data_IF_723695711356
#
_entry.id   IF_723695711356
#
_cell.length_a   1.000
_cell.length_b   1.000
_cell.length_c   1.000
_cell.angle_alpha   90.00
_cell.angle_beta   90.00
_cell.angle_gamma   90.00
#
_symmetry.space_group_name_H-M   'P 1'
#
loop_
_entity.id
_entity.type
_entity.pdbx_description
1 polymer ?
#
# COMPACT_ATOMS: atom_id res chain seq x y z
N UNK A 1 -8.83 1.90 -62.31
CA UNK A 1 -9.75 2.88 -62.52
C UNK A 1 -11.01 3.11 -63.47
N UNK A 2 -12.30 2.77 -63.17
CA UNK A 2 -13.57 2.91 -63.61
C UNK A 2 -14.41 2.45 -63.03
N UNK A 3 -14.39 2.62 -61.37
CA UNK A 3 -15.22 2.50 -60.47
C UNK A 3 -15.71 3.96 -59.66
N UNK A 4 -15.13 5.18 -59.65
CA UNK A 4 -15.04 6.00 -58.94
C UNK A 4 -15.65 7.31 -60.03
N UNK A 5 -16.26 7.00 -60.74
CA UNK A 5 -15.93 8.65 -62.01
C UNK A 5 -17.66 8.52 -61.55
N UNK A 6 -17.41 9.69 -60.08
CA UNK A 6 -19.69 10.26 -59.56
C UNK A 6 -19.46 10.31 -58.28
N UNK A 7 -18.38 9.87 -57.92
CA UNK A 7 -18.09 10.44 -56.44
C UNK A 7 -17.14 12.05 -55.90
N UNK A 8 -17.88 12.43 -55.22
CA UNK A 8 -17.81 13.59 -54.58
C UNK A 8 -16.30 13.49 -53.93
N UNK A 9 -15.67 14.61 -53.34
CA UNK A 9 -14.48 14.92 -52.92
C UNK A 9 -14.52 14.04 -51.50
N UNK A 10 -15.66 13.98 -51.05
CA UNK A 10 -16.04 14.33 -49.22
C UNK A 10 -16.45 12.59 -49.45
N UNK A 11 -16.98 12.04 -50.46
CA UNK A 11 -17.23 10.60 -50.05
C UNK A 11 -16.29 9.84 -51.19
N UNK A 12 -15.27 10.62 -51.52
CA UNK A 12 -14.33 9.73 -51.79
C UNK A 12 -13.30 9.08 -50.55
N UNK A 13 -12.77 10.36 -49.78
CA UNK A 13 -12.37 10.47 -48.69
C UNK A 13 -13.19 9.89 -47.49
N UNK A 14 -14.68 9.51 -47.30
CA UNK A 14 -14.92 8.78 -46.43
C UNK A 14 -14.56 7.50 -46.69
N UNK A 15 -14.73 7.21 -48.12
CA UNK A 15 -14.10 5.77 -48.73
C UNK A 15 -12.85 5.32 -48.36
N UNK A 16 -11.87 6.03 -48.44
CA UNK A 16 -10.70 6.10 -48.02
C UNK A 16 -10.34 5.74 -46.75
N UNK A 17 -11.16 6.39 -45.85
CA UNK A 17 -10.97 6.58 -44.24
C UNK A 17 -11.77 5.43 -43.69
N UNK A 18 -12.81 4.79 -44.33
CA UNK A 18 -13.81 3.55 -43.95
C UNK A 18 -12.45 2.23 -44.46
N UNK A 19 -12.04 2.00 -45.17
CA UNK A 19 -10.96 1.37 -45.80
C UNK A 19 -10.17 1.23 -45.46
N UNK A 20 -9.69 2.02 -44.74
CA UNK A 20 -8.37 2.21 -43.83
C UNK A 20 -8.62 1.99 -42.26
N UNK A 21 -9.70 2.06 -41.67
CA UNK A 21 -10.47 1.41 -40.38
C UNK A 21 -10.77 -0.07 -40.51
N UNK A 22 -11.23 -0.56 -41.14
CA UNK A 22 -11.53 -1.59 -41.74
C UNK A 22 -9.86 -2.73 -42.04
N UNK A 23 -9.08 -2.23 -42.67
CA UNK A 23 -7.56 -2.34 -42.41
C UNK A 23 -7.17 -2.45 -41.01
N UNK A 24 -7.48 -1.83 -40.04
CA UNK A 24 -6.88 -1.97 -39.08
C UNK A 24 -7.18 -2.94 -38.07
N UNK A 25 -9.05 -2.99 -38.29
CA UNK A 25 -9.73 -3.94 -37.54
C UNK A 25 -9.53 -5.25 -38.13
N UNK A 26 -9.19 -5.45 -39.57
CA UNK A 26 -9.06 -7.24 -39.83
C UNK A 26 -8.05 -7.28 -40.73
N UNK A 27 -6.66 -7.54 -40.01
CA UNK A 27 -6.01 -7.70 -40.91
C UNK A 27 -5.27 -8.89 -41.79
N UNK A 28 -6.17 -9.66 -40.93
CA UNK A 28 -6.27 -11.14 -41.79
C UNK A 28 -7.21 -11.07 -43.38
N UNK A 29 -7.84 -9.93 -43.84
CA UNK A 29 -8.33 -9.67 -45.01
C UNK A 29 -7.85 -9.53 -46.09
N UNK A 30 -6.06 -9.31 -45.70
CA UNK A 30 -5.07 -8.58 -47.14
C UNK A 30 -4.50 -9.74 -47.59
N UNK A 31 -5.02 -11.39 -46.96
CA UNK A 31 -4.26 -12.42 -47.73
C UNK A 31 -5.46 -13.16 -48.61
N UNK A 32 -7.05 -12.74 -48.53
CA UNK A 32 -7.38 -12.94 -49.83
C UNK A 32 -8.13 -11.63 -50.64
N UNK A 33 -7.37 -10.72 -50.70
CA UNK A 33 -7.93 -9.54 -51.89
C UNK A 33 -6.51 -9.27 -52.91
N UNK A 34 -5.37 -10.14 -52.85
CA UNK A 34 -4.09 -9.91 -53.69
C UNK A 34 -4.33 -10.86 -54.79
N UNK A 35 -5.12 -11.36 -55.40
CA UNK A 35 -5.42 -12.05 -56.45
C UNK A 35 -6.37 -11.51 -57.80
N UNK A 36 -6.63 -10.10 -56.92
CA UNK A 36 -7.73 -9.65 -58.49
C UNK A 36 -7.44 -8.15 -58.12
N UNK A 37 -6.93 -7.44 -59.44
CA UNK A 37 -7.07 -5.53 -59.72
C UNK A 37 -5.51 -5.78 -59.45
N UNK A 38 -5.31 -6.05 -61.04
CA UNK A 38 -3.48 -5.81 -61.65
C UNK A 38 -3.35 -4.05 -61.43
N UNK A 39 -2.76 -3.36 -60.64
CA UNK A 39 -1.87 -1.71 -60.85
C UNK A 39 -1.05 -1.99 -60.26
N UNK A 40 -0.45 -2.33 -61.57
CA UNK A 40 1.36 -1.61 -61.79
C UNK A 40 1.36 -0.08 -62.04
N UNK A 41 2.96 0.15 -61.66
CA UNK A 41 2.96 1.90 -61.55
C UNK A 41 2.35 2.81 -60.92
N UNK A 42 3.07 2.89 -59.89
CA UNK A 42 2.90 3.78 -58.74
C UNK A 42 3.93 3.38 -57.65
N UNK A 43 4.53 2.71 -57.68
CA UNK A 43 4.94 1.79 -56.29
C UNK A 43 6.57 2.42 -56.43
N UNK A 44 6.92 3.31 -56.85
CA UNK A 44 8.76 3.74 -56.78
C UNK A 44 8.52 5.66 -56.04
N UNK A 45 8.07 6.16 -56.23
CA UNK A 45 8.17 7.04 -55.65
C UNK A 45 7.28 7.89 -54.15
N UNK A 46 6.36 6.68 -53.87
CA UNK A 46 5.42 6.56 -52.24
C UNK A 46 6.28 6.02 -51.77
N UNK A 47 7.24 4.86 -51.64
CA UNK A 47 8.04 3.95 -50.44
C UNK A 47 8.75 4.59 -50.27
N UNK A 48 9.96 5.83 -51.42
CA UNK A 48 10.95 6.28 -50.50
C UNK A 48 10.57 7.54 -49.80
N UNK A 49 9.40 7.68 -49.84
CA UNK A 49 8.75 9.24 -48.80
C UNK A 49 7.95 8.75 -47.73
N UNK A 50 8.15 7.09 -47.80
CA UNK A 50 7.14 6.34 -46.39
C UNK A 50 8.43 6.28 -45.37
N UNK A 51 9.27 5.86 -45.94
CA UNK A 51 10.92 5.50 -45.27
C UNK A 51 11.13 6.71 -44.20
N UNK A 52 10.90 7.73 -44.42
CA UNK A 52 11.56 8.71 -43.76
C UNK A 52 10.55 9.39 -42.73
N UNK A 53 9.32 8.92 -42.51
CA UNK A 53 7.77 9.42 -41.81
C UNK A 53 8.02 8.23 -40.54
N UNK A 54 8.08 6.94 -40.52
CA UNK A 54 8.17 6.31 -39.30
C UNK A 54 9.19 5.90 -38.52
N UNK A 55 9.81 7.56 -38.01
CA UNK A 55 10.74 6.83 -36.99
C UNK A 55 10.56 8.07 -35.74
N UNK A 56 9.39 8.95 -35.88
CA UNK A 56 9.00 10.12 -34.86
C UNK A 56 7.04 9.91 -34.76
N UNK A 57 6.88 8.65 -34.59
CA UNK A 57 5.89 8.77 -33.62
C UNK A 57 6.13 8.09 -31.77
N UNK A 58 6.29 8.81 -31.41
CA UNK A 58 6.50 9.08 -30.02
C UNK A 58 5.11 8.24 -29.03
N UNK A 59 5.42 7.41 -28.91
CA UNK A 59 4.66 6.29 -28.39
C UNK A 59 5.33 7.04 -26.85
N UNK A 60 4.63 8.01 -26.22
CA UNK A 60 4.71 8.26 -24.78
C UNK A 60 4.29 7.21 -23.76
N UNK A 61 4.83 6.30 -23.78
CA UNK A 61 4.92 5.15 -22.52
C UNK A 61 5.70 5.47 -22.27
N UNK A 62 5.80 6.11 -20.91
CA UNK A 62 7.49 6.42 -19.75
C UNK A 62 7.44 4.77 -19.91
N UNK A 63 8.76 4.62 -20.51
CA UNK A 63 9.79 3.57 -19.87
C UNK A 63 10.76 4.17 -18.63
N UNK A 64 10.10 3.05 -17.37
CA UNK A 64 10.20 3.63 -16.32
C UNK A 64 11.39 2.86 -15.92
N UNK A 65 12.94 3.73 -16.30
CA UNK A 65 13.95 3.12 -16.02
C UNK A 65 14.05 2.09 -15.52
N UNK A 66 14.59 0.76 -15.46
CA UNK A 66 14.78 -0.06 -14.49
C UNK A 66 16.16 0.03 -14.11
N UNK A 67 16.05 1.02 -12.86
CA UNK A 67 16.77 1.11 -11.93
C UNK A 67 16.81 -0.29 -11.37
N UNK A 68 18.61 -0.78 -11.06
CA UNK A 68 18.58 -1.40 -10.54
C UNK A 68 18.13 -1.88 -9.11
N UNK A 69 18.20 -3.53 -8.96
CA UNK A 69 17.91 -4.09 -7.16
C UNK A 69 18.16 -3.10 -6.25
N UNK A 70 16.99 -3.11 -5.21
CA UNK A 70 17.29 -2.20 -4.42
C UNK A 70 18.66 -2.58 -3.22
N UNK A 71 19.22 -1.91 -3.46
CA UNK A 71 20.34 -1.59 -2.48
C UNK A 71 19.40 -1.48 -1.15
N UNK A 72 19.72 -2.58 -0.06
CA UNK A 72 19.21 -2.44 0.87
C UNK A 72 19.45 -0.95 2.06
N UNK A 73 18.54 -0.58 2.25
CA UNK A 73 19.13 0.79 3.30
C UNK A 73 19.12 0.56 4.19
N UNK A 74 20.32 1.11 4.71
CA UNK A 74 20.82 1.17 6.03
C UNK A 74 19.60 1.61 7.22
N UNK A 75 18.60 1.01 7.63
CA UNK A 75 17.44 1.59 8.59
C UNK A 75 17.72 2.36 9.42
N UNK A 76 19.00 2.30 9.67
CA UNK A 76 19.45 2.78 11.58
C UNK A 76 19.88 4.32 10.89
N UNK A 77 20.51 4.41 9.73
CA UNK A 77 20.84 5.49 9.08
C UNK A 77 19.90 6.43 8.55
N UNK A 78 18.98 6.33 7.92
CA UNK A 78 17.58 6.62 7.74
C UNK A 78 16.74 6.89 8.72
N UNK A 79 16.79 5.44 9.79
CA UNK A 79 15.87 6.44 11.34
C UNK A 79 16.70 7.44 11.44
N UNK A 80 18.21 7.72 11.83
CA UNK A 80 18.31 9.26 12.11
C UNK A 80 18.48 10.55 11.30
N UNK A 81 18.74 9.85 9.49
CA UNK A 81 18.16 10.88 8.93
C UNK A 81 16.45 11.88 8.86
N UNK A 82 15.55 10.69 9.81
CA UNK A 82 14.09 11.17 10.07
C UNK A 82 14.25 13.00 10.43
N UNK A 83 12.97 14.15 10.53
CA UNK A 83 13.50 15.10 10.40
C UNK A 83 13.17 14.70 12.03
N UNK A 84 13.22 15.70 13.45
CA UNK A 84 12.70 15.99 14.45
C UNK A 84 11.68 17.16 14.38
N UNK A 85 10.53 16.99 13.95
CA UNK A 85 9.59 17.59 13.78
C UNK A 85 8.41 17.34 15.19
N UNK A 86 8.65 17.79 16.09
CA UNK A 86 7.45 17.31 17.18
C UNK A 86 5.96 17.73 17.11
N UNK A 87 6.07 19.55 16.67
CA UNK A 87 5.22 20.28 16.00
C UNK A 87 3.99 19.83 14.66
N UNK A 88 5.28 19.09 14.22
CA UNK A 88 4.38 17.98 12.57
C UNK A 88 4.81 16.63 12.75
N UNK A 89 4.35 15.60 13.25
CA UNK A 89 5.00 14.45 13.28
C UNK A 89 5.23 13.52 11.80
N UNK A 90 5.59 13.10 11.50
CA UNK A 90 5.55 12.41 9.93
C UNK A 90 4.70 11.23 9.99
N UNK A 91 3.57 10.40 8.87
CA UNK A 91 3.05 9.20 9.32
C UNK A 91 3.60 8.36 8.69
N UNK A 92 3.57 7.24 9.15
CA UNK A 92 4.30 5.81 9.04
C UNK A 92 3.27 4.81 8.63
N UNK A 93 3.92 4.05 7.56
CA UNK A 93 2.73 3.05 6.73
C UNK A 93 4.57 1.92 7.73
N UNK A 94 4.32 1.00 8.16
CA UNK A 94 5.11 0.20 9.00
C UNK A 94 4.91 -1.40 8.93
N UNK A 95 5.40 -2.23 8.27
CA UNK A 95 5.10 -3.87 8.35
C UNK A 95 4.99 -4.36 9.77
N UNK A 96 3.68 -4.66 10.13
CA UNK A 96 3.36 -5.02 11.62
C UNK A 96 3.80 -6.69 11.81
N UNK A 97 3.91 -7.29 10.64
CA UNK A 97 4.78 -8.97 10.68
C UNK A 97 3.71 -9.59 10.88
N UNK A 98 3.85 -10.59 11.58
CA UNK A 98 3.53 -12.00 12.25
C UNK A 98 3.11 -12.58 13.36
N UNK A 99 2.61 -13.00 14.24
CA UNK A 99 2.67 -13.55 15.55
C UNK A 99 3.92 -13.72 15.60
N UNK A 100 4.38 -14.69 14.98
CA UNK A 100 6.10 -15.04 14.83
C UNK A 100 7.16 -14.10 15.45
N UNK A 101 6.70 -13.02 15.33
CA UNK A 101 7.67 -11.89 15.81
C UNK A 101 7.74 -11.90 17.29
N UNK A 102 6.59 -12.57 17.77
CA UNK A 102 6.34 -12.91 19.48
C UNK A 102 7.24 -14.23 19.84
N UNK A 103 7.35 -14.77 19.25
CA UNK A 103 8.06 -16.40 19.55
C UNK A 103 9.30 -16.31 20.18
N UNK A 104 9.42 -17.17 21.10
CA UNK A 104 10.94 -17.59 21.72
C UNK A 104 11.92 -17.80 20.55
N UNK A 105 13.13 -17.44 20.91
CA UNK A 105 13.69 -17.83 19.13
C UNK A 105 14.10 -19.09 19.67
N UNK A 106 13.82 -20.03 19.72
CA UNK A 106 14.19 -21.45 19.61
C UNK A 106 12.77 -22.29 19.17
N UNK A 107 11.50 -21.42 19.33
CA UNK A 107 10.63 -22.26 18.76
C UNK A 107 10.35 -21.22 17.21
N UNK A 108 11.18 -20.26 16.79
CA UNK A 108 10.68 -19.58 15.44
C UNK A 108 11.89 -20.29 14.69
N UNK A 109 12.93 -20.78 14.92
CA UNK A 109 13.86 -21.48 14.32
C UNK A 109 13.62 -22.94 13.36
N UNK A 110 12.30 -23.11 13.67
CA UNK A 110 11.32 -24.06 12.77
C UNK A 110 10.48 -23.89 11.85
N UNK A 111 10.54 -22.53 11.36
CA UNK A 111 9.40 -21.85 10.45
C UNK A 111 10.01 -21.57 9.29
N UNK A 112 11.23 -21.74 9.06
CA UNK A 112 11.73 -21.67 7.78
C UNK A 112 12.23 -20.11 7.48
N UNK A 113 11.83 -19.48 6.32
CA UNK A 113 13.20 -18.42 6.14
C UNK A 113 11.78 -17.32 6.40
N UNK A 114 11.23 -17.25 6.51
CA UNK A 114 9.85 -16.47 7.05
C UNK A 114 10.27 -15.59 8.31
N UNK A 115 10.94 -16.93 9.04
CA UNK A 115 11.08 -16.54 10.25
C UNK A 115 12.52 -16.17 10.76
N UNK A 116 13.20 -16.20 9.56
CA UNK A 116 14.28 -15.42 9.19
C UNK A 116 14.63 -13.92 9.72
N UNK A 117 13.46 -13.26 8.86
CA UNK A 117 13.16 -11.97 8.50
C UNK A 117 12.17 -11.24 9.17
N UNK A 118 11.19 -12.26 9.26
CA UNK A 118 10.07 -11.68 9.76
C UNK A 118 9.97 -12.44 11.31
N UNK A 119 10.84 -12.84 12.05
CA UNK A 119 10.57 -13.35 13.58
C UNK A 119 11.09 -12.63 14.82
N UNK A 120 11.22 -13.39 15.43
CA UNK A 120 12.07 -12.78 16.87
C UNK A 120 13.15 -12.01 16.86
N UNK A 121 14.34 -12.57 16.29
CA UNK A 121 15.49 -12.44 15.40
C UNK A 121 15.77 -11.85 14.81
N UNK A 122 14.80 -11.70 13.24
CA UNK A 122 15.04 -11.21 12.04
C UNK A 122 15.20 -9.71 12.37
N UNK A 123 15.79 -9.38 10.47
CA UNK A 123 15.38 -7.74 10.43
C UNK A 123 14.59 -6.92 10.79
N UNK A 124 13.10 -7.32 11.05
CA UNK A 124 12.19 -6.46 11.31
C UNK A 124 12.15 -6.68 12.37
N UNK A 125 11.98 -7.40 13.37
CA UNK A 125 12.39 -7.08 15.35
C UNK A 125 13.45 -6.00 15.23
N UNK A 126 14.58 -6.01 14.65
CA UNK A 126 15.40 -5.63 15.09
C UNK A 126 15.24 -3.92 14.72
N UNK A 127 14.63 -3.34 13.30
CA UNK A 127 13.94 -2.45 12.42
C UNK A 127 12.75 -2.00 13.73
N UNK A 128 11.78 -2.91 14.45
CA UNK A 128 10.71 -2.32 14.85
C UNK A 128 11.84 -1.97 16.35
N UNK A 129 12.45 -2.69 16.80
CA UNK A 129 13.58 -1.85 18.26
C UNK A 129 13.54 -0.52 18.34
N UNK A 130 14.97 0.10 17.27
CA UNK A 130 15.19 1.06 16.76
C UNK A 130 14.27 2.13 15.96
N UNK A 131 13.01 1.56 15.38
CA UNK A 131 11.90 2.58 15.26
C UNK A 131 11.21 3.05 15.82
N UNK A 132 10.87 2.20 17.45
CA UNK A 132 9.79 2.85 18.19
C UNK A 132 10.67 3.64 19.29
N UNK A 133 12.04 3.16 19.54
CA UNK A 133 12.79 3.95 20.81
C UNK A 133 13.03 5.52 19.51
N UNK A 134 13.31 5.25 17.85
CA UNK A 134 13.54 6.62 17.39
C UNK A 134 12.16 7.24 17.52
N UNK A 135 10.85 7.10 17.26
CA UNK A 135 9.68 7.77 17.39
C UNK A 135 9.65 8.31 18.59
N UNK A 136 9.65 7.59 19.71
CA UNK A 136 9.57 8.54 20.99
C UNK A 136 10.77 9.38 21.40
N UNK A 137 11.94 9.16 20.50
CA UNK A 137 12.82 10.22 20.70
C UNK A 137 12.58 11.47 19.99
N UNK A 138 12.39 11.90 18.70
CA UNK A 138 12.05 12.28 18.50
C UNK A 138 10.69 13.42 17.86
N UNK A 139 9.89 12.82 18.22
CA UNK A 139 8.44 13.24 18.30
C UNK A 139 7.92 12.95 19.23
N UNK A 140 8.17 12.57 20.78
CA UNK A 140 7.46 12.95 21.96
C UNK A 140 6.09 12.99 21.78
N UNK A 141 5.66 11.91 20.79
CA UNK A 141 3.74 11.92 20.64
C UNK A 141 2.83 12.33 22.16
N UNK A 142 2.24 13.10 22.00
CA UNK A 142 0.91 13.00 23.16
C UNK A 142 0.27 12.20 23.00
N UNK A 143 -0.16 11.08 21.81
CA UNK A 143 -1.09 10.04 21.94
C UNK A 143 -0.66 9.59 20.70
N UNK A 144 -0.80 8.52 20.21
CA UNK A 144 -0.34 7.11 19.08
C UNK A 144 -2.55 6.78 18.42
N UNK A 145 -2.22 7.61 17.37
CA UNK A 145 -3.33 6.89 16.26
C UNK A 145 -3.16 5.71 15.60
N UNK A 146 -3.62 4.61 15.42
CA UNK A 146 -2.86 3.79 14.68
C UNK A 146 -4.22 2.92 14.03
N UNK A 147 -3.92 2.61 12.35
CA UNK A 147 -4.51 1.99 11.94
C UNK A 147 -3.78 0.40 11.41
N UNK A 148 -5.03 -0.37 11.77
CA UNK A 148 -4.22 -1.87 11.52
C UNK A 148 -5.29 -2.43 10.26
N UNK A 149 -4.97 -3.28 9.11
CA UNK A 149 -5.02 -4.62 8.10
C UNK A 149 -6.03 -5.01 9.26
N UNK A 150 -6.24 -5.43 10.22
CA UNK A 150 -7.15 -6.42 11.23
C UNK A 150 -7.88 -5.54 11.75
N UNK A 151 -8.81 -4.18 11.66
CA UNK A 151 -9.83 -3.73 11.62
C UNK A 151 -10.21 -3.36 10.49
N UNK A 152 -11.42 -3.82 10.15
CA UNK A 152 -12.48 -3.48 9.19
C UNK A 152 -13.85 -3.32 9.21
N UNK A 153 -14.06 -2.29 8.82
CA UNK A 153 -16.04 -1.87 9.40
C UNK A 153 -16.63 -1.14 7.66
N UNK A 154 -17.58 -0.75 7.40
CA UNK A 154 -18.12 -0.63 6.34
C UNK A 154 -18.73 0.46 6.87
N UNK A 155 -18.59 1.63 5.75
CA UNK A 155 -19.35 2.98 6.08
C UNK A 155 -19.53 3.53 6.99
N UNK A 156 -19.53 3.33 8.45
CA UNK A 156 -18.88 4.05 9.13
C UNK A 156 -17.95 3.47 10.34
N UNK A 157 -16.34 4.44 10.40
CA UNK A 157 -15.05 4.05 11.01
C UNK A 157 -15.38 3.97 12.29
N UNK A 158 -15.19 2.94 13.47
CA UNK A 158 -14.99 2.85 14.49
C UNK A 158 -13.55 3.51 15.05
N UNK A 159 -13.53 3.80 16.05
CA UNK A 159 -12.85 4.40 17.23
C UNK A 159 -12.41 4.18 18.42
N UNK A 160 -11.46 3.46 18.83
CA UNK A 160 -11.54 2.43 20.03
C UNK A 160 -11.35 3.50 21.15
N UNK A 161 -12.30 3.14 22.53
CA UNK A 161 -12.50 3.93 23.45
C UNK A 161 -12.51 3.30 24.71
N UNK A 162 -11.11 3.02 25.33
CA UNK A 162 -11.16 2.32 26.42
C UNK A 162 -10.04 2.83 27.04
N UNK A 163 -10.52 3.21 28.74
CA UNK A 163 -9.35 3.30 29.67
C UNK A 163 -7.79 2.62 29.10
N UNK A 164 -8.47 1.13 29.34
CA UNK A 164 -6.91 0.65 29.33
C UNK A 164 -7.44 -0.55 28.26
N UNK A 165 -6.24 -0.67 27.02
CA UNK A 165 -6.37 -1.38 25.65
C UNK A 165 -6.43 -3.08 26.22
N UNK A 166 -8.10 -3.39 25.71
CA UNK A 166 -7.82 -4.72 25.82
C UNK A 166 -7.47 -5.61 24.52
N UNK A 167 -6.64 -6.87 24.58
CA UNK A 167 -5.88 -7.59 23.08
C UNK A 167 -7.12 -8.15 22.71
N UNK A 168 -6.63 -8.51 21.52
CA UNK A 168 -7.56 -9.32 20.97
C UNK A 168 -6.78 -10.24 19.93
N UNK A 169 -6.62 -11.33 20.31
CA UNK A 169 -6.10 -12.89 19.96
C UNK A 169 -6.25 -12.97 18.44
N UNK A 170 -6.20 -12.51 17.46
CA UNK A 170 -6.73 -12.58 16.19
C UNK A 170 -6.20 -13.55 15.47
N UNK A 171 -5.33 -14.49 15.76
CA UNK A 171 -4.80 -15.39 15.34
C UNK A 171 -5.11 -16.97 15.84
N UNK A 172 -5.25 -18.01 15.20
CA UNK A 172 -5.20 -19.46 15.46
C UNK A 172 -4.02 -20.46 14.58
N UNK A 173 -3.93 -21.60 15.36
CA UNK A 173 -3.55 -22.43 15.26
C UNK A 173 -1.64 -22.02 15.32
N UNK A 174 -1.57 -21.51 16.42
CA UNK A 174 -0.33 -21.34 17.17
C UNK A 174 0.06 -21.82 18.28
N UNK A 175 1.32 -22.18 19.25
CA UNK A 175 1.37 -22.59 20.22
C UNK A 175 0.44 -21.86 21.13
N UNK A 176 -0.58 -22.36 22.77
CA UNK A 176 -0.69 -21.68 23.46
C UNK A 176 0.17 -20.37 23.96
N UNK A 177 1.41 -20.59 24.27
CA UNK A 177 2.15 -19.59 24.74
C UNK A 177 1.94 -17.95 24.16
N UNK A 178 1.56 -18.01 22.67
CA UNK A 178 1.35 -16.57 22.07
C UNK A 178 -0.32 -16.48 22.34
N UNK A 179 -1.20 -17.45 22.91
CA UNK A 179 -2.43 -16.62 23.69
C UNK A 179 -2.31 -16.29 25.04
N UNK A 180 -1.20 -16.40 25.47
CA UNK A 180 -0.68 -15.69 26.69
C UNK A 180 0.31 -13.91 27.04
N UNK A 181 0.60 -13.81 25.66
CA UNK A 181 1.14 -12.35 25.16
C UNK A 181 0.46 -11.06 25.73
N UNK A 182 0.93 -10.26 27.07
CA UNK A 182 0.66 -9.45 27.60
C UNK A 182 1.04 -7.77 26.87
N UNK A 183 0.83 -6.98 26.68
CA UNK A 183 0.79 -5.88 26.11
C UNK A 183 -0.13 -4.36 26.63
N UNK A 184 -0.01 -4.06 27.78
CA UNK A 184 -0.25 -3.04 28.70
C UNK A 184 -0.21 -1.83 28.17
N UNK A 185 -1.43 -1.32 27.82
CA UNK A 185 -1.79 -0.09 27.58
C UNK A 185 -2.92 0.66 27.73
N UNK A 186 -2.95 1.85 28.16
CA UNK A 186 -4.13 2.95 28.38
C UNK A 186 -4.57 3.60 26.79
N UNK A 187 -5.60 3.91 26.39
CA UNK A 187 -6.51 5.12 25.70
C UNK A 187 -6.63 6.40 26.14
N UNK A 188 -7.30 6.81 25.19
CA UNK A 188 -7.60 8.35 26.20
C UNK A 188 -8.74 8.90 24.84
N UNK A 189 -10.06 9.06 25.45
CA UNK A 189 -11.41 9.45 25.09
C UNK A 189 -11.54 10.88 24.54
N UNK A 190 -10.48 11.68 24.67
CA UNK A 190 -10.48 12.96 24.10
C UNK A 190 -9.60 12.81 22.85
N UNK A 191 -8.69 12.26 22.75
CA UNK A 191 -8.21 11.42 21.30
C UNK A 191 -8.75 10.77 20.49
N UNK A 192 -9.77 9.96 21.07
CA UNK A 192 -10.23 8.90 20.28
C UNK A 192 -11.70 9.88 20.20
N UNK A 193 -12.17 10.74 20.89
CA UNK A 193 -13.62 12.11 20.26
C UNK A 193 -12.84 13.00 18.79
N UNK A 194 -11.76 13.26 19.05
CA UNK A 194 -11.29 14.23 18.34
C UNK A 194 -10.88 13.43 16.77
N UNK A 195 -10.54 12.38 16.55
CA UNK A 195 -10.38 11.73 15.26
C UNK A 195 -11.76 11.33 14.83
N UNK A 196 -12.84 10.81 15.97
CA UNK A 196 -14.43 11.18 15.25
C UNK A 196 -14.84 12.23 14.64
N UNK A 197 -14.43 13.32 15.60
CA UNK A 197 -15.13 14.76 14.67
C UNK A 197 -13.67 15.10 13.50
N UNK A 198 -12.75 14.95 13.57
CA UNK A 198 -11.96 15.07 12.02
C UNK A 198 -12.50 14.13 11.17
N UNK A 199 -12.86 13.28 11.50
CA UNK A 199 -14.14 12.28 10.38
C UNK A 199 -14.82 12.98 9.83
N UNK A 200 -16.02 13.39 11.14
CA UNK A 200 -17.02 14.31 10.06
C UNK A 200 -17.17 15.46 9.71
N UNK A 201 -15.31 16.57 10.38
CA UNK A 201 -15.58 17.36 9.57
C UNK A 201 -15.13 17.40 8.00
N UNK A 202 -14.78 16.36 7.49
CA UNK A 202 -14.32 15.73 6.54
C UNK A 202 -15.75 15.15 5.59
N UNK A 203 -16.66 15.13 6.23
CA UNK A 203 -18.04 14.43 5.29
C UNK A 203 -18.32 12.76 5.74
N UNK A 204 -16.98 12.26 6.25
CA UNK A 204 -17.13 10.89 6.79
C UNK A 204 -17.83 10.33 7.93
N UNK A 205 -18.43 9.37 8.06
CA UNK A 205 -18.90 8.71 9.67
C UNK A 205 -17.98 8.28 10.30
N UNK A 206 -17.83 8.49 11.34
CA UNK A 206 -17.18 7.79 12.25
C UNK A 206 -17.98 8.25 13.06
N UNK A 207 -17.85 7.19 14.63
CA UNK A 207 -18.61 7.24 15.87
C UNK A 207 -17.36 5.95 16.96
N UNK A 208 -17.37 6.36 18.30
CA UNK A 208 -16.82 5.38 19.04
C UNK A 208 -17.31 3.71 19.13
N UNK A 209 -16.48 3.07 19.55
CA UNK A 209 -16.89 1.74 19.60
C UNK A 209 -17.39 1.69 20.73
N UNK A 210 -18.62 0.44 21.27
CA UNK A 210 -18.65 0.39 22.14
C UNK A 210 -17.70 -1.15 22.63
N UNK A 211 -17.33 -1.00 24.34
CA UNK A 211 -16.74 -1.85 24.88
C UNK A 211 -16.72 -3.24 24.40
N UNK A 212 -18.20 -3.60 24.26
CA UNK A 212 -18.59 -4.98 23.69
C UNK A 212 -19.12 -5.53 22.23
N UNK A 213 -18.71 -4.07 21.66
CA UNK A 213 -19.41 -4.12 20.05
C UNK A 213 -18.09 -5.63 19.75
N UNK A 214 -18.94 -6.59 18.73
CA UNK A 214 -18.15 -6.97 17.58
C UNK A 214 -16.77 -6.20 16.64
N UNK A 215 -15.79 -6.73 16.43
CA UNK A 215 -14.69 -6.09 15.42
C UNK A 215 -15.48 -6.31 14.23
N UNK A 216 -16.32 -6.32 13.98
CA UNK A 216 -16.62 -5.75 12.66
C UNK A 216 -16.60 -7.14 11.40
N UNK A 217 -16.25 -6.97 10.20
CA UNK A 217 -16.79 -7.93 9.38
C UNK A 217 -14.77 -8.68 9.00
N UNK A 218 -14.06 -8.36 9.85
CA UNK A 218 -12.98 -8.92 9.96
C UNK A 218 -12.97 -9.80 11.69
N UNK A 219 -14.09 -10.07 12.50
CA UNK A 219 -14.16 -10.10 14.08
C UNK A 219 -14.10 -11.47 14.26
N UNK A 220 -14.45 -12.22 13.14
CA UNK A 220 -14.49 -14.07 13.43
C UNK A 220 -15.44 -14.21 14.72
N UNK A 221 -16.32 -13.53 15.12
CA UNK A 221 -17.13 -13.93 16.08
C UNK A 221 -16.18 -13.85 18.01
N UNK A 222 -15.65 -12.77 17.86
CA UNK A 222 -14.84 -12.70 19.04
C UNK A 222 -15.60 -11.44 19.58
N UNK A 223 -15.87 -11.13 21.15
CA UNK A 223 -16.34 -10.45 21.97
C UNK A 223 -15.53 -9.23 22.05
N UNK A 224 -15.60 -8.33 21.85
CA UNK A 224 -14.90 -6.87 22.25
C UNK A 224 -14.30 -6.04 21.07
N UNK A 225 -13.73 -5.15 20.68
CA UNK A 225 -12.97 -4.30 19.90
C UNK A 225 -11.48 -4.22 20.77
N UNK A 226 -10.86 -5.21 20.81
CA UNK A 226 -9.07 -5.16 21.07
C UNK A 226 -8.57 -4.82 20.10
N UNK A 227 -6.84 -4.36 20.68
CA UNK A 227 -5.70 -4.23 19.69
C UNK A 227 -5.65 -5.48 19.45
N UNK A 228 -5.58 -5.40 18.05
CA UNK A 228 -4.59 -7.23 17.46
C UNK A 228 -3.30 -7.46 17.31
N UNK A 229 -3.37 -8.25 16.68
CA UNK A 229 -1.51 -8.58 16.14
C UNK A 229 -0.62 -7.80 15.79
N UNK A 230 -1.45 -6.99 14.82
CA UNK A 230 -0.78 -6.22 13.57
C UNK A 230 -0.23 -4.89 14.20
N UNK A 231 -1.48 -4.69 15.67
CA UNK A 231 -0.98 -3.32 16.36
C UNK A 231 0.11 -3.72 17.87
N UNK A 232 -0.81 -4.75 19.14
CA UNK A 232 -0.22 -5.18 20.19
C UNK A 232 1.31 -6.03 20.07
N UNK A 233 1.73 -6.83 19.01
CA UNK A 233 2.86 -7.53 18.49
C UNK A 233 4.03 -6.68 18.37
N UNK A 234 3.68 -5.98 17.04
CA UNK A 234 5.37 -4.76 17.21
C UNK A 234 5.47 -4.00 18.02
N UNK A 235 4.33 -3.40 18.37
CA UNK A 235 4.05 -2.76 19.65
C UNK A 235 4.99 -3.33 21.31
N UNK A 236 4.79 -4.52 21.00
CA UNK A 236 5.85 -4.71 22.06
C UNK A 236 6.89 -4.87 22.59
N UNK A 237 7.26 -4.63 21.02
CA UNK A 237 9.26 -4.90 20.41
C UNK A 237 9.51 -3.34 20.50
N UNK A 238 8.85 -2.38 20.11
CA UNK A 238 8.95 -0.78 19.70
C UNK A 238 8.71 0.01 21.40
N UNK A 239 8.18 -0.53 21.77
CA UNK A 239 7.87 0.04 23.50
C UNK A 239 7.72 -0.62 24.45
N UNK A 240 8.05 -2.29 24.70
CA UNK A 240 7.98 -2.91 25.45
C UNK A 240 7.00 -3.40 25.78
N UNK A 241 6.32 -4.58 27.01
CA UNK A 241 5.21 -5.31 27.64
C UNK A 241 4.04 -4.27 28.14
N UNK A 242 4.77 -3.44 29.07
CA UNK A 242 4.58 -2.16 29.50
C UNK A 242 4.59 -0.85 28.92
N UNK A 243 3.53 0.02 28.27
CA UNK A 243 3.28 1.61 27.69
C UNK A 243 2.56 1.92 27.58
N UNK A 244 2.16 2.84 29.17
CA UNK A 244 1.06 3.72 29.51
C UNK A 244 1.05 4.87 29.70
N UNK A 245 2.30 5.03 29.32
CA UNK A 245 2.76 6.68 29.09
C UNK A 245 2.17 7.48 28.36
N UNK A 246 1.89 7.27 26.85
CA UNK A 246 1.70 7.48 26.04
C UNK A 246 0.00 6.47 25.52
N UNK A 247 -0.98 7.26 25.26
CA UNK A 247 -1.99 7.06 24.88
C UNK A 247 -1.99 6.44 23.89
N UNK A 248 -2.88 5.16 23.17
CA UNK A 248 -3.23 4.72 22.30
C UNK A 248 -4.59 4.14 21.94
N UNK A 249 -5.05 5.06 20.20
CA UNK A 249 -6.50 4.96 19.73
C UNK A 249 -6.17 4.08 18.57
N UNK A 250 -6.92 3.23 18.61
CA UNK A 250 -6.84 2.23 17.26
C UNK A 250 -8.65 2.80 16.44
N UNK A 251 -8.07 3.06 15.01
CA UNK A 251 -9.33 3.16 13.92
C UNK A 251 -9.17 2.21 12.83
N UNK A 252 -10.25 1.69 12.65
CA UNK A 252 -11.03 0.96 11.35
C UNK A 252 -10.68 1.17 10.17
N UNK A 253 -10.13 -0.06 9.15
CA UNK A 253 -9.92 0.72 8.25
C UNK A 253 -11.57 0.41 6.80
N UNK A 254 -11.37 1.48 5.96
CA UNK A 254 -12.78 0.84 5.02
C UNK A 254 -12.17 -0.53 4.49
N UNK A 255 -13.63 -1.54 4.62
CA UNK A 255 -13.85 -2.91 4.64
C UNK A 255 -14.12 -3.11 2.88
N UNK A 256 -14.54 -1.76 2.05
CA UNK A 256 -14.44 -2.07 0.42
C UNK A 256 -13.21 -1.86 0.15
N UNK A 257 -12.22 -1.87 0.73
CA UNK A 257 -10.41 -1.66 0.62
C UNK A 257 -10.32 -1.01 -0.96
N UNK A 258 -10.74 -0.26 -1.51
CA UNK A 258 -10.95 0.86 -2.56
C UNK A 258 -9.29 2.01 -1.98
N UNK A 259 -8.80 1.86 -2.40
CA UNK A 259 -7.21 2.90 -2.29
C UNK A 259 -7.68 4.26 -2.01
N UNK A 260 -8.70 4.87 -2.90
CA UNK A 260 -9.15 5.97 -3.01
C UNK A 260 -10.25 6.70 -1.65
N UNK A 261 -10.86 5.38 -0.98
CA UNK A 261 -11.57 5.73 0.56
C UNK A 261 -10.96 5.67 1.35
N UNK A 262 -9.69 4.42 1.24
CA UNK A 262 -8.70 4.59 2.44
C UNK A 262 -7.63 5.82 2.77
N UNK A 263 -7.64 6.43 1.04
CA UNK A 263 -6.62 7.56 1.35
C UNK A 263 -7.30 9.09 2.13
N UNK A 264 -9.05 8.97 1.41
CA UNK A 264 -9.90 9.80 2.41
C UNK A 264 -9.98 9.89 3.96
N UNK A 265 -9.68 8.45 4.23
CA UNK A 265 -9.45 7.99 5.77
C UNK A 265 -8.49 8.37 6.61
N UNK A 266 -7.05 8.59 5.63
CA UNK A 266 -5.68 8.76 6.18
C UNK A 266 -5.76 10.67 6.29
N UNK A 267 -6.72 11.06 5.04
CA UNK A 267 -6.70 12.65 5.08
C UNK A 267 -7.03 12.89 5.67
N UNK A 268 -8.29 12.41 6.19
CA UNK A 268 -9.45 13.09 7.55
C UNK A 268 -8.60 13.30 8.87
N UNK A 269 -7.52 12.04 8.79
CA UNK A 269 -6.62 12.67 10.73
C UNK A 269 -5.82 13.66 10.46
N UNK A 270 -4.90 14.01 9.35
CA UNK A 270 -3.97 14.54 8.70
C UNK A 270 -3.74 15.73 10.44
N UNK A 271 -4.50 16.45 10.27
CA UNK A 271 -4.28 17.40 11.00
C UNK A 271 -3.76 16.91 12.86
N UNK A 272 -4.06 15.81 12.98
CA UNK A 272 -3.03 14.86 13.83
C UNK A 272 -1.99 14.84 14.46
N UNK A 273 -1.18 15.17 13.12
CA UNK A 273 0.14 15.59 13.11
C UNK A 273 0.63 16.89 13.46
N UNK A 274 -0.20 17.84 13.19
CA UNK A 274 0.08 18.90 13.73
C UNK A 274 -0.35 19.20 15.06
N UNK A 275 -1.11 18.31 15.65
CA UNK A 275 -1.97 18.34 17.41
C UNK A 275 -0.75 17.82 18.46
N UNK A 276 0.62 17.26 17.65
CA UNK A 276 1.23 16.57 18.31
C UNK A 276 1.37 15.11 18.38
N UNK A 277 0.03 14.10 18.05
CA UNK A 277 -0.16 13.35 18.10
C UNK A 277 0.37 12.10 16.87
N UNK A 278 1.27 10.75 17.05
CA UNK A 278 1.69 10.07 16.00
C UNK A 278 0.72 9.05 15.08
N UNK A 279 0.82 9.12 14.06
CA UNK A 279 -0.16 8.44 13.01
C UNK A 279 0.53 7.17 12.62
N UNK A 280 0.08 6.01 13.13
CA UNK A 280 0.64 5.03 12.23
C UNK A 280 -0.44 4.06 11.65
N UNK A 281 0.38 3.31 10.85
CA UNK A 281 -0.48 2.68 9.90
C UNK A 281 -0.14 0.68 9.30
N UNK A 282 -0.28 -0.04 10.21
CA UNK A 282 0.07 -1.33 10.31
C UNK A 282 0.12 -2.28 8.84
N UNK A 283 0.53 -2.45 7.97
CA UNK A 283 0.55 -3.74 7.03
C UNK A 283 1.31 -3.98 6.66
N UNK A 284 1.41 -5.38 5.20
CA UNK A 284 2.41 -5.46 4.72
C UNK A 284 2.35 -5.30 3.85
N UNK A 285 2.99 -5.20 2.52
CA UNK A 285 3.36 -5.38 0.89
C UNK A 285 3.63 -6.61 0.25
N UNK A 286 3.82 -7.73 0.87
CA UNK A 286 3.58 -8.63 0.39
C UNK A 286 2.80 -9.57 1.57
N UNK A 287 1.59 -10.33 1.06
CA UNK A 287 0.75 -11.13 2.24
C UNK A 287 -0.25 -11.97 1.17
N UNK A 288 0.46 -13.21 0.91
CA UNK A 288 -0.07 -14.22 -0.02
C UNK A 288 0.06 -15.78 1.39
N UNK A 289 -0.95 -15.87 2.04
CA UNK A 289 -1.18 -17.25 2.76
C UNK A 289 -0.92 -18.21 1.84
N UNK A 290 -1.84 -18.48 0.48
CA UNK A 290 -2.10 -19.66 -0.28
C UNK A 290 -0.65 -19.63 -1.25
N UNK A 291 0.17 -18.76 -1.06
CA UNK A 291 1.60 -18.50 -1.84
C UNK A 291 2.88 -18.10 -0.72
N UNK A 292 3.33 -19.17 0.26
CA UNK A 292 4.54 -18.86 1.13
C UNK A 292 5.53 -18.49 0.52
N UNK A 293 5.42 -18.41 -0.79
CA UNK A 293 7.21 -17.82 -1.19
C UNK A 293 7.14 -16.26 -1.11
N UNK A 294 6.02 -15.98 -1.28
CA UNK A 294 5.77 -14.13 -1.14
C UNK A 294 6.39 -13.45 -0.02
N UNK A 295 6.36 -14.28 1.19
CA UNK A 295 7.02 -14.17 2.60
C UNK A 295 8.40 -13.73 2.53
N UNK A 296 9.56 -13.97 1.63
CA UNK A 296 10.85 -14.06 1.90
C UNK A 296 11.31 -13.42 0.92
N UNK A 297 12.56 -12.67 0.25
CA UNK A 297 13.18 -12.14 -0.56
C UNK A 297 13.80 -13.39 -1.54
N UNK A 298 14.06 -14.37 -0.33
CA UNK A 298 14.70 -15.56 -1.16
C UNK A 298 13.94 -16.64 -1.65
N UNK A 299 13.05 -16.56 -1.59
CA UNK A 299 11.55 -17.40 -2.25
C UNK A 299 11.10 -16.97 -3.10
N UNK A 300 10.50 -15.48 -2.80
CA UNK A 300 9.80 -14.89 -4.01
C UNK A 300 9.81 -15.29 -5.05
N UNK A 301 9.08 -15.21 -5.96
CA UNK A 301 9.10 -15.73 -7.36
C UNK A 301 8.71 -14.33 -8.36
N UNK A 302 9.23 -13.94 -9.46
CA UNK A 302 9.51 -12.93 -9.99
C UNK A 302 8.67 -12.13 -9.97
N UNK A 303 7.52 -12.52 -10.19
CA UNK A 303 6.10 -11.78 -10.13
C UNK A 303 5.64 -10.99 -8.65
N UNK A 304 6.17 -11.52 -8.10
CA UNK A 304 5.93 -10.89 -6.21
C UNK A 304 7.01 -9.26 -5.94
N UNK A 305 7.84 -9.96 -6.87
CA UNK A 305 9.59 -8.80 -6.49
C UNK A 305 9.29 -7.51 -7.98
N UNK A 306 8.41 -7.95 -9.18
CA UNK A 306 7.89 -7.41 -10.27
C UNK A 306 7.23 -6.41 -9.45
N UNK A 307 6.24 -6.72 -8.87
CA UNK A 307 4.87 -5.98 -8.06
C UNK A 307 5.89 -4.93 -6.91
N UNK A 308 6.51 -5.49 -5.89
CA UNK A 308 7.47 -4.97 -5.28
C UNK A 308 8.19 -3.56 -5.82
N UNK A 309 8.73 -3.87 -7.13
CA UNK A 309 9.39 -2.76 -7.51
C UNK A 309 8.67 -1.39 -7.99
N UNK A 310 7.24 -1.82 -8.63
CA UNK A 310 6.26 -0.87 -8.81
C UNK A 310 6.11 -0.05 -7.76
N UNK A 311 5.38 -1.03 -6.52
CA UNK A 311 5.22 0.13 -5.21
C UNK A 311 6.21 0.69 -5.07
N UNK A 312 7.88 0.57 -4.72
CA UNK A 312 8.66 1.60 -4.52
C UNK A 312 8.64 2.68 -5.61
N UNK A 313 8.68 2.49 -6.62
CA UNK A 313 8.53 3.15 -8.01
C UNK A 313 7.68 4.99 -7.53
N UNK A 314 6.14 3.67 -7.89
CA UNK A 314 4.93 4.73 -7.69
C UNK A 314 5.13 5.32 -5.95
N UNK A 315 5.58 4.74 -4.91
CA UNK A 315 5.89 5.74 -3.91
C UNK A 315 6.95 7.37 -3.79
N UNK A 316 8.12 6.67 -4.41
CA UNK A 316 9.24 7.50 -4.62
C UNK A 316 8.61 8.19 -5.67
N UNK A 317 7.89 9.03 -6.24
CA UNK A 317 6.93 10.25 -7.19
C UNK A 317 7.33 11.19 -6.14
N UNK A 318 8.39 11.89 -6.88
CA UNK A 318 8.24 13.58 -6.29
C UNK A 318 6.75 13.96 -6.17
N UNK A 319 6.04 14.40 -7.39
CA UNK A 319 4.93 15.17 -7.33
C UNK A 319 3.92 14.55 -6.45
N UNK A 320 3.50 14.95 -5.64
CA UNK A 320 2.31 14.41 -4.39
C UNK A 320 1.07 14.04 -5.44
N UNK A 321 0.42 14.78 -6.78
CA UNK A 321 -0.61 14.15 -7.21
C UNK A 321 -0.49 13.05 -7.91
N UNK A 322 0.91 13.38 -8.75
CA UNK A 322 1.47 11.96 -9.68
C UNK A 322 1.37 10.57 -8.19
N UNK A 323 2.21 10.70 -7.65
CA UNK A 323 2.63 9.72 -6.54
C UNK A 323 0.97 9.21 -5.91
N UNK A 324 0.25 10.05 -6.05
CA UNK A 324 -0.96 9.39 -5.41
C UNK A 324 -2.01 8.80 -6.51
N UNK A 325 -1.38 9.14 -7.71
CA UNK A 325 -2.52 8.34 -8.96
C UNK A 325 -1.86 6.84 -9.24
N UNK A 326 0.05 7.13 -8.74
CA UNK A 326 0.94 5.63 -9.17
C UNK A 326 0.68 4.96 -8.36
N UNK A 327 -0.17 5.30 -6.90
CA UNK A 327 -0.13 4.01 -5.96
C UNK A 327 -1.56 3.55 -6.44
N UNK A 328 -2.44 5.03 -6.58
CA UNK A 328 -3.69 3.83 -6.39
C UNK A 328 -4.11 3.07 -7.87
N UNK A 329 -2.97 3.14 -9.00
CA UNK A 329 -3.26 2.73 -10.18
C UNK A 329 -2.56 0.76 -9.39
N UNK A 330 -1.64 0.53 -8.69
CA UNK A 330 -0.51 -0.46 -8.21
C UNK A 330 -1.87 -1.53 -8.08
N UNK A 331 -3.13 -1.68 -7.25
CA UNK A 331 -4.15 -2.66 -7.53
C UNK A 331 -4.33 -3.38 -9.11
N UNK A 332 -3.78 -2.99 -10.17
CA UNK A 332 -3.98 -3.03 -11.33
C UNK A 332 -2.67 -3.63 -11.95
N UNK A 333 -1.62 -3.72 -11.06
CA UNK A 333 -0.20 -4.24 -11.74
C UNK A 333 -0.36 -6.24 -11.44
N UNK A 334 -0.22 -6.69 -12.31
CA UNK A 334 -0.27 -8.03 -12.70
C UNK A 334 0.49 -8.79 -11.33
N UNK A 335 1.16 -8.48 -10.37
CA UNK A 335 1.83 -8.91 -9.41
C UNK A 335 1.02 -8.67 -8.22
N UNK A 336 0.45 -8.08 -8.30
CA UNK A 336 -0.93 -7.15 -7.13
C UNK A 336 -1.48 -8.46 -6.43
N UNK A 337 -2.36 -9.21 -7.48
CA UNK A 337 -3.11 -10.50 -7.01
C UNK A 337 -2.10 -11.32 -6.49
N UNK A 338 -0.88 -12.04 -7.02
CA UNK A 338 0.04 -12.72 -6.79
C UNK A 338 0.39 -12.43 -5.35
N UNK A 339 0.67 -10.98 -5.24
CA UNK A 339 1.20 -10.70 -3.13
C UNK A 339 0.10 -10.77 -2.49
N UNK A 340 -1.21 -10.50 -2.86
CA UNK A 340 -2.36 -9.82 -1.81
C UNK A 340 -3.29 -10.67 -2.60
N UNK A 341 -4.01 -11.52 -1.98
CA UNK A 341 -5.81 -12.59 -3.04
C UNK A 341 -6.52 -11.71 -2.37
N UNK A 342 -6.27 -10.58 -1.10
CA UNK A 342 -7.11 -9.61 -0.79
C UNK A 342 -6.35 -8.53 -0.64
N UNK A 343 -6.69 -7.05 -0.53
CA UNK A 343 -6.26 -5.66 -0.37
C UNK A 343 -6.00 -5.76 1.13
N UNK A 344 -6.15 -6.61 2.11
CA UNK A 344 -6.35 -6.03 3.27
C UNK A 344 -5.31 -5.34 4.17
N UNK A 345 -4.11 -6.33 3.84
CA UNK A 345 -2.15 -5.62 4.51
C UNK A 345 -1.85 -4.87 4.44
N UNK A 346 -2.23 -4.20 2.25
CA UNK A 346 -1.87 -3.19 1.98
C UNK A 346 -2.73 -1.92 1.56
N UNK A 347 -3.57 -2.18 2.41
CA UNK A 347 -4.81 -0.94 2.48
C UNK A 347 -4.17 0.31 3.18
N UNK A 348 -3.70 -0.20 4.54
CA UNK A 348 -3.48 0.83 5.62
C UNK A 348 -1.83 1.77 4.82
N UNK A 349 -1.19 1.12 3.94
CA UNK A 349 -0.19 2.37 2.90
C UNK A 349 -0.99 3.44 3.06
N UNK A 350 -2.66 2.87 1.81
CA UNK A 350 -2.97 4.31 1.74
C UNK A 350 -3.48 5.48 2.58
N UNK A 351 -3.72 4.95 4.05
CA UNK A 351 -3.98 5.31 4.86
C UNK A 351 -3.04 6.86 5.15
N UNK A 352 -1.62 5.83 5.80
CA UNK A 352 -0.64 6.47 5.86
C UNK A 352 -0.16 7.07 4.38
N UNK A 353 0.11 7.02 3.27
CA UNK A 353 -0.09 8.39 2.28
C UNK A 353 -0.93 9.55 2.30
N UNK A 354 -2.34 9.20 2.31
CA UNK A 354 -3.52 10.40 2.55
C UNK A 354 -2.93 11.23 4.14
N UNK A 355 -2.84 10.44 5.04
CA UNK A 355 -2.50 11.41 6.10
C UNK A 355 -1.34 12.68 5.89
N UNK A 356 -0.29 11.99 5.63
CA UNK A 356 1.15 12.35 4.87
C UNK A 356 1.09 13.34 3.86
N UNK A 357 0.00 13.61 2.97
CA UNK A 357 -0.36 14.05 1.37
C UNK A 357 0.28 15.34 1.45
N UNK A 358 1.18 15.80 0.38
CA UNK A 358 1.29 17.14 0.10
C UNK A 358 2.73 16.94 0.59
N UNK A 359 3.47 16.34 1.54
CA UNK A 359 4.51 16.48 1.54
C UNK A 359 5.59 15.48 0.99
N UNK A 360 7.21 15.88 1.64
CA UNK A 360 8.13 14.23 1.31
C UNK A 360 7.43 13.50 1.61
N UNK A 361 8.02 12.16 1.10
CA UNK A 361 7.83 10.97 1.51
C UNK A 361 9.63 9.97 1.28
N UNK A 362 9.88 9.11 2.17
CA UNK A 362 11.29 8.59 2.28
C UNK A 362 10.76 6.86 2.96
N UNK A 363 11.51 6.18 2.19
CA UNK A 363 11.74 4.96 2.59
C UNK A 363 12.73 5.05 3.59
N UNK A 364 12.10 4.39 4.79
CA UNK A 364 12.69 4.25 5.73
C UNK A 364 13.46 2.79 6.04
N UNK A 365 12.72 1.75 5.65
CA UNK A 365 13.00 0.38 5.56
C UNK A 365 12.93 -0.02 4.14
N UNK A 366 13.80 -0.54 3.72
CA UNK A 366 13.62 -0.95 2.31
C UNK A 366 14.24 -2.52 2.18
N UNK A 367 13.41 -3.28 2.75
CA UNK A 367 13.26 -5.01 2.77
C UNK A 367 12.06 -5.50 2.04
N UNK A 368 12.36 -6.38 1.44
CA UNK A 368 11.23 -6.76 0.13
C UNK A 368 10.11 -7.16 1.17
N UNK A 369 8.88 -6.80 1.10
CA UNK A 369 7.64 -7.20 1.57
C UNK A 369 7.04 -6.89 3.11
N UNK A 370 8.67 -6.02 3.74
CA UNK A 370 8.37 -5.65 4.72
C UNK A 370 8.65 -4.24 4.77
N UNK A 371 8.80 -2.98 3.75
CA UNK A 371 8.79 -1.47 4.10
C UNK A 371 8.20 -0.91 4.80
N UNK A 372 9.24 -0.24 5.34
CA UNK A 372 8.68 0.94 6.29
C UNK A 372 8.75 2.50 5.44
N UNK A 373 7.42 3.41 5.31
CA UNK A 373 7.65 4.70 4.38
C UNK A 373 7.43 5.65 5.50
N UNK A 374 7.94 6.95 5.37
CA UNK A 374 7.53 7.87 6.53
C UNK A 374 6.99 8.85 5.35
N UNK A 375 5.47 9.16 5.65
CA UNK A 375 5.05 10.51 4.92
C UNK A 375 4.83 11.71 5.31
N UNK A 376 5.01 12.79 4.13
CA UNK A 376 4.58 14.22 4.73
C UNK A 376 5.53 14.66 5.75
N UNK A 377 7.07 14.22 5.34
CA UNK A 377 8.16 14.97 5.79
C UNK A 377 8.41 16.25 4.93
#
# INVERSE_FOLDING_TARGET
MRYFSGLTTTQFALFVALAAVLLVLYPSLLTAASSAIGIGALSRNLISRFRNYSTNTTTLSPAIPTMAASSNIDFLQSLKDLPATPERIPVFFFAHGSPILAFPPHMAAGMGDMAAYQGSTGVLADFLKAFGSTLLEKYNPKGIVVFSAHWETHGTRLVSDYKENPLLMDYFGFPPELYQLKFKSKGDSKLAQRVVDLYKENGLKARLTDEKEARGEDGRGFEGPGLDHGVFVPFRIMFGEEFTSIPIVQVSIDSSLDPEKNWQAGKAVAKLREEGILVLSGGLTAHNLRDRSSFSPATAKPIHKEFDSALHQAVSVDDAALRKKAMCELPRHPGFRASHPREDHFVPLYVAAGAGEGGEVRTVMNHYGIPTFAFGL
#
